data_IF_315197292951
#
_entry.id   IF_315197292951
#
_cell.length_a   1.000
_cell.length_b   1.000
_cell.length_c   1.000
_cell.angle_alpha   90.00
_cell.angle_beta   90.00
_cell.angle_gamma   90.00
#
_symmetry.space_group_name_H-M   'P 1'
#
loop_
_entity.id
_entity.type
_entity.pdbx_description
1 polymer ?
#
# COMPACT_ATOMS: atom_id res chain seq x y z
N UNK A 1 17.09 13.57 36.12
CA UNK A 1 17.99 13.94 35.33
C UNK A 1 18.66 12.90 33.88
N UNK A 2 17.85 12.66 32.88
CA UNK A 2 18.70 12.17 32.20
C UNK A 2 17.67 12.82 30.31
N UNK A 3 18.76 13.79 29.81
CA UNK A 3 18.72 13.94 28.86
C UNK A 3 18.27 12.42 27.61
N UNK A 4 17.11 13.27 26.83
CA UNK A 4 17.06 12.16 25.65
C UNK A 4 17.56 12.64 24.30
N UNK A 5 18.29 12.42 23.47
CA UNK A 5 18.34 12.30 22.74
C UNK A 5 17.44 13.40 21.68
N UNK A 6 17.83 14.30 20.88
CA UNK A 6 17.14 14.94 19.77
C UNK A 6 17.64 14.37 18.41
N UNK A 7 16.34 13.45 17.54
CA UNK A 7 16.79 13.06 16.14
C UNK A 7 18.14 13.27 16.00
N UNK A 8 18.76 12.32 15.54
CA UNK A 8 20.04 12.48 15.00
C UNK A 8 19.73 12.21 13.92
N UNK A 9 20.50 13.57 13.47
CA UNK A 9 20.42 13.43 11.35
C UNK A 9 21.06 12.26 10.82
N UNK A 10 20.67 12.00 10.14
CA UNK A 10 21.21 10.73 9.76
C UNK A 10 23.19 11.18 9.62
N UNK A 11 23.49 10.60 10.62
CA UNK A 11 25.05 10.82 10.74
C UNK A 11 26.15 11.21 9.77
N UNK A 12 25.58 9.46 9.36
CA UNK A 12 25.97 9.04 7.85
C UNK A 12 25.88 10.39 6.55
N UNK A 13 24.97 10.43 6.40
CA UNK A 13 24.67 11.22 5.12
C UNK A 13 25.07 13.06 5.52
N UNK A 14 24.97 13.54 6.89
CA UNK A 14 25.47 14.93 7.08
C UNK A 14 27.38 14.77 7.32
N UNK A 15 27.91 13.46 7.31
CA UNK A 15 29.20 13.64 7.57
C UNK A 15 29.43 13.67 5.88
N UNK A 16 28.50 12.34 4.97
CA UNK A 16 29.26 12.24 3.66
C UNK A 16 28.70 13.49 3.13
N UNK A 17 27.79 14.57 3.35
CA UNK A 17 27.87 15.86 2.37
C UNK A 17 28.92 16.99 2.46
N UNK A 18 29.40 16.70 4.29
CA UNK A 18 30.85 17.38 4.31
C UNK A 18 32.05 17.09 3.80
N UNK A 19 32.47 16.27 3.77
CA UNK A 19 33.55 15.20 3.29
C UNK A 19 33.45 15.63 1.67
N UNK A 20 32.32 15.01 1.12
CA UNK A 20 32.01 15.87 -0.23
C UNK A 20 32.17 17.53 -0.64
N UNK A 21 31.61 18.40 0.04
CA UNK A 21 31.87 19.84 0.53
C UNK A 21 33.30 19.75 0.65
N UNK A 22 33.75 19.63 1.18
CA UNK A 22 35.07 19.51 1.27
C UNK A 22 36.26 19.48 -0.11
N UNK A 23 35.92 18.08 -0.40
CA UNK A 23 36.75 17.77 -1.16
C UNK A 23 36.27 18.57 -2.48
N UNK A 24 35.32 19.34 -3.01
CA UNK A 24 34.55 20.15 -3.86
C UNK A 24 35.52 21.27 -3.62
N UNK A 25 35.10 21.94 -2.50
CA UNK A 25 35.85 23.16 -1.93
C UNK A 25 37.65 23.05 -2.65
N UNK A 26 38.22 22.07 -2.12
CA UNK A 26 39.90 21.96 -2.11
C UNK A 26 39.82 21.81 -3.66
N UNK A 27 39.20 20.76 -4.53
CA UNK A 27 39.42 21.00 -5.76
C UNK A 27 38.77 22.26 -6.54
N UNK A 28 38.07 23.20 -6.16
CA UNK A 28 37.76 24.57 -6.74
C UNK A 28 39.03 25.48 -6.49
N UNK A 29 39.43 25.71 -4.98
CA UNK A 29 40.52 26.68 -4.48
C UNK A 29 41.82 26.32 -5.39
N UNK A 30 42.39 24.81 -5.77
CA UNK A 30 43.19 24.38 -6.76
C UNK A 30 43.22 24.90 -7.82
N UNK A 31 41.94 24.24 -8.58
CA UNK A 31 41.95 25.06 -9.72
C UNK A 31 41.56 26.44 -10.05
N UNK A 32 41.17 27.23 -8.95
CA UNK A 32 41.38 29.05 -9.14
C UNK A 32 42.61 29.51 -9.24
N UNK A 33 43.29 29.10 -7.76
CA UNK A 33 44.74 29.10 -8.10
C UNK A 33 45.38 29.02 -8.90
N UNK A 34 45.58 27.61 -9.71
CA UNK A 34 46.26 27.69 -10.87
C UNK A 34 45.70 28.10 -12.46
N UNK A 35 44.77 28.54 -12.04
CA UNK A 35 44.39 29.21 -13.20
C UNK A 35 44.48 30.79 -13.17
N UNK A 36 44.49 31.34 -12.26
CA UNK A 36 44.84 32.60 -11.81
C UNK A 36 46.42 32.81 -11.02
N UNK A 37 47.62 32.45 -11.23
CA UNK A 37 48.97 32.55 -10.58
C UNK A 37 49.48 32.94 -11.75
N UNK A 38 48.88 32.59 -12.92
CA UNK A 38 49.48 33.57 -14.31
C UNK A 38 48.99 35.18 -14.28
N UNK A 39 48.41 35.35 -14.08
CA UNK A 39 47.40 36.99 -13.81
C UNK A 39 47.97 37.80 -12.87
N UNK A 40 48.43 37.07 -11.61
CA UNK A 40 48.89 37.63 -10.34
C UNK A 40 50.68 37.93 -10.37
N UNK A 41 51.17 36.38 -11.31
CA UNK A 41 52.72 36.53 -11.07
C UNK A 41 53.13 37.13 -12.73
N UNK A 42 54.46 37.57 -12.31
CA UNK A 42 55.17 37.74 -13.81
C UNK A 42 55.64 36.50 -14.15
N UNK A 43 55.92 35.97 -15.12
CA UNK A 43 56.16 35.26 -16.30
C UNK A 43 57.73 34.76 -15.67
N UNK A 44 58.33 35.47 -15.46
CA UNK A 44 59.69 35.39 -14.64
C UNK A 44 60.09 35.16 -13.30
N UNK A 45 58.82 35.39 -13.00
CA UNK A 45 58.92 34.79 -11.29
C UNK A 45 59.44 33.44 -11.21
N UNK A 46 60.23 32.91 -9.82
CA UNK A 46 61.12 31.74 -9.29
C UNK A 46 60.20 31.05 -9.07
N UNK A 47 58.73 31.60 -8.24
CA UNK A 47 57.49 31.56 -7.96
C UNK A 47 55.95 30.61 -9.01
N UNK A 48 56.31 31.36 -9.79
CA UNK A 48 55.18 30.60 -10.34
C UNK A 48 54.98 28.85 -10.83
N UNK A 49 56.30 28.90 -10.80
CA UNK A 49 56.10 27.79 -11.25
C UNK A 49 55.91 26.46 -9.64
N UNK A 50 56.78 26.23 -8.90
CA UNK A 50 56.45 26.29 -7.74
C UNK A 50 54.31 26.22 -7.01
N UNK A 51 54.25 27.31 -7.14
CA UNK A 51 52.57 27.52 -7.19
C UNK A 51 51.85 26.92 -8.03
N UNK A 52 51.99 26.64 -9.16
CA UNK A 52 50.96 26.27 -9.92
C UNK A 52 51.28 24.77 -9.83
N UNK A 53 52.23 24.07 -9.61
CA UNK A 53 52.54 22.71 -9.00
C UNK A 53 51.80 22.65 -7.90
N UNK A 54 51.84 23.06 -6.89
CA UNK A 54 50.95 22.85 -5.85
C UNK A 54 49.68 22.82 -6.22
N UNK A 55 49.17 23.85 -6.27
CA UNK A 55 47.35 24.04 -6.42
C UNK A 55 47.25 23.03 -8.03
N UNK A 56 47.96 22.49 -8.42
CA UNK A 56 47.41 21.39 -9.27
C UNK A 56 47.95 20.39 -8.24
N UNK A 57 48.60 19.95 -7.27
CA UNK A 57 48.23 18.50 -6.25
C UNK A 57 47.40 18.91 -5.64
N UNK A 58 46.65 20.22 -5.11
CA UNK A 58 45.62 20.29 -4.59
C UNK A 58 44.16 20.05 -4.96
N UNK A 59 44.13 20.10 -6.82
CA UNK A 59 43.19 19.77 -7.67
C UNK A 59 43.23 18.31 -7.59
N UNK A 60 43.98 17.43 -8.14
CA UNK A 60 44.79 16.68 -7.86
C UNK A 60 43.99 15.74 -6.62
N UNK A 61 44.16 15.81 -5.24
CA UNK A 61 43.57 15.80 -4.00
C UNK A 61 42.15 15.96 -3.96
N UNK A 62 41.50 16.61 -4.17
CA UNK A 62 40.21 17.26 -4.46
C UNK A 62 39.56 16.05 -5.14
N UNK A 63 39.81 15.70 -6.87
CA UNK A 63 39.26 15.03 -7.92
C UNK A 63 39.20 13.65 -7.04
N UNK A 64 40.55 13.43 -6.81
CA UNK A 64 40.77 11.76 -5.98
C UNK A 64 40.01 11.57 -4.99
N UNK A 65 39.48 12.36 -3.97
CA UNK A 65 38.65 12.63 -3.10
C UNK A 65 37.21 12.31 -3.11
N UNK A 66 37.02 13.13 -4.25
CA UNK A 66 35.43 12.98 -5.14
C UNK A 66 34.71 12.39 -5.59
N UNK A 67 36.05 11.32 -6.61
CA UNK A 67 36.07 9.98 -6.58
C UNK A 67 35.24 8.80 -5.94
N UNK A 68 36.67 9.12 -4.78
CA UNK A 68 36.46 8.01 -3.56
C UNK A 68 35.11 8.00 -3.14
N UNK A 69 34.46 9.50 -2.57
CA UNK A 69 33.22 9.37 -1.84
C UNK A 69 32.26 8.85 -2.37
N UNK A 70 32.00 9.51 -3.85
CA UNK A 70 30.84 9.17 -4.81
C UNK A 70 30.84 7.58 -5.59
N UNK A 71 31.65 7.44 -5.60
CA UNK A 71 31.96 5.97 -6.51
C UNK A 71 32.56 4.89 -5.70
N UNK A 72 33.82 4.90 -5.33
CA UNK A 72 34.15 4.03 -4.50
C UNK A 72 33.63 3.43 -3.08
N UNK A 73 33.27 4.25 -2.67
CA UNK A 73 32.75 4.13 -1.27
C UNK A 73 31.17 3.74 -1.40
N UNK A 74 30.68 4.22 -2.14
CA UNK A 74 29.00 3.29 -2.79
C UNK A 74 29.32 2.17 -3.26
N UNK A 75 29.88 1.60 -4.10
CA UNK A 75 30.43 0.40 -4.46
C UNK A 75 30.90 -0.63 -3.37
N UNK A 76 32.33 -0.30 -3.09
CA UNK A 76 32.65 -1.27 -2.26
C UNK A 76 31.28 -0.92 -1.03
N UNK A 77 30.61 -0.16 0.19
CA UNK A 77 29.94 -0.36 0.83
C UNK A 77 28.75 -1.16 0.49
N UNK A 78 27.99 -1.53 -0.59
CA UNK A 78 26.72 -1.80 -1.11
C UNK A 78 27.68 -3.33 -1.30
N UNK A 79 28.76 -3.89 -1.92
CA UNK A 79 29.37 -4.87 -1.83
C UNK A 79 29.86 -5.38 -0.09
N UNK A 80 29.94 -4.81 0.28
CA UNK A 80 30.33 -4.79 2.03
C UNK A 80 29.13 -5.42 2.69
N UNK A 81 28.01 -4.68 2.53
CA UNK A 81 26.48 -4.40 2.82
C UNK A 81 26.22 -5.90 2.23
N UNK A 82 26.00 -6.53 0.89
CA UNK A 82 25.62 -7.85 0.56
C UNK A 82 26.09 -8.55 1.31
N UNK A 83 27.88 -9.03 1.09
CA UNK A 83 28.54 -10.04 1.71
C UNK A 83 28.13 -9.95 3.36
N UNK A 84 28.14 -9.23 3.88
CA UNK A 84 27.60 -8.98 5.40
C UNK A 84 26.12 -9.22 5.52
N UNK A 85 24.94 -8.97 4.88
CA UNK A 85 23.88 -9.76 5.06
C UNK A 85 23.79 -10.94 4.28
N UNK A 86 24.89 -11.73 3.81
CA UNK A 86 25.14 -13.08 3.43
C UNK A 86 25.69 -13.87 4.82
N UNK A 87 26.45 -13.03 5.54
CA UNK A 87 27.58 -13.64 6.29
C UNK A 87 26.39 -13.56 7.50
N UNK A 88 25.50 -12.87 7.97
CA UNK A 88 24.26 -12.52 9.27
C UNK A 88 23.31 -13.42 9.00
N UNK A 89 22.94 -13.86 7.75
CA UNK A 89 21.65 -14.88 7.83
C UNK A 89 22.04 -15.75 6.61
N UNK A 90 23.37 -16.45 6.27
CA UNK A 90 23.44 -17.49 5.48
C UNK A 90 22.33 -18.11 4.75
N UNK A 91 21.70 -18.73 5.65
CA UNK A 91 20.31 -19.85 5.87
C UNK A 91 18.91 -18.94 5.09
N UNK A 92 18.97 -17.50 5.05
CA UNK A 92 17.95 -16.77 4.51
C UNK A 92 18.80 -16.36 3.14
N UNK A 93 19.44 -16.17 2.94
CA UNK A 93 19.88 -16.19 1.51
C UNK A 93 20.17 -17.14 0.37
N UNK A 94 20.60 -18.37 1.61
CA UNK A 94 20.23 -19.45 0.27
C UNK A 94 18.57 -19.75 0.26
N UNK A 95 17.96 -19.56 1.19
CA UNK A 95 16.71 -20.54 0.82
C UNK A 95 15.98 -19.14 0.05
N UNK A 96 16.76 -17.55 -0.54
CA UNK A 96 15.92 -17.08 -1.39
C UNK A 96 14.79 -16.17 -0.58
N UNK A 97 14.97 -15.87 0.43
CA UNK A 97 13.96 -15.18 1.35
C UNK A 97 14.80 -13.63 1.13
N UNK A 98 14.30 -12.50 0.60
CA UNK A 98 14.67 -10.92 0.67
C UNK A 98 14.26 -10.27 2.29
N UNK A 99 13.13 -10.83 2.90
CA UNK A 99 12.93 -10.43 3.68
C UNK A 99 11.91 -11.01 4.57
N UNK A 100 11.58 -10.67 5.98
CA UNK A 100 10.19 -11.62 6.77
C UNK A 100 9.95 -10.16 7.25
N UNK A 101 8.54 -9.97 7.33
CA UNK A 101 8.05 -8.56 7.95
C UNK A 101 6.92 -9.35 8.72
N UNK A 102 6.66 -8.24 9.87
CA UNK A 102 5.19 -8.61 10.64
C UNK A 102 3.83 -8.54 10.37
N UNK A 103 3.89 -8.16 9.21
CA UNK A 103 2.71 -7.61 8.62
C UNK A 103 2.39 -7.35 7.44
N UNK A 104 1.47 -7.36 6.79
CA UNK A 104 1.22 -6.85 5.54
C UNK A 104 1.87 -5.17 5.32
N UNK A 105 1.37 -4.32 6.35
CA UNK A 105 1.53 -2.93 6.48
C UNK A 105 2.87 -2.80 6.69
N UNK A 106 3.54 -3.13 7.26
CA UNK A 106 5.03 -3.52 7.40
C UNK A 106 5.65 -4.06 5.76
N UNK A 107 5.16 -4.72 5.20
CA UNK A 107 5.20 -5.12 3.48
C UNK A 107 5.61 -4.12 2.92
N UNK A 108 3.85 -3.33 2.95
CA UNK A 108 3.91 -2.52 1.98
C UNK A 108 4.53 -1.04 2.07
N UNK A 109 5.39 -0.91 3.43
CA UNK A 109 6.24 0.09 3.72
C UNK A 109 7.40 0.03 2.38
N UNK A 110 8.07 -1.39 3.07
CA UNK A 110 8.93 -1.75 2.02
C UNK A 110 8.87 -1.84 0.68
N UNK A 111 7.73 -2.54 -0.23
CA UNK A 111 7.45 -2.71 -1.76
C UNK A 111 5.92 -2.40 -1.59
N UNK A 112 5.45 -1.33 -2.01
CA UNK A 112 3.92 -1.66 -2.56
C UNK A 112 3.28 -2.27 -3.74
N UNK A 113 2.37 -2.42 -3.73
CA UNK A 113 1.89 -3.33 -4.70
C UNK A 113 1.85 -2.78 -6.21
N UNK A 114 2.01 -1.28 -6.34
CA UNK A 114 2.31 -0.40 -7.57
C UNK A 114 3.59 -0.79 -7.72
N UNK A 115 4.57 -0.37 -6.86
CA UNK A 115 6.27 -1.17 -7.84
C UNK A 115 6.39 -2.52 -7.92
N UNK A 116 5.43 -3.72 -7.20
CA UNK A 116 5.75 -4.56 -7.84
C UNK A 116 4.95 -5.07 -8.61
N UNK A 117 3.81 -4.65 -9.03
CA UNK A 117 3.26 -5.23 -10.44
C UNK A 117 3.45 -4.46 -11.71
N UNK A 118 4.26 -3.29 -11.63
CA UNK A 118 4.32 -1.99 -12.28
C UNK A 118 5.81 -2.89 -13.26
N UNK A 119 6.98 -3.69 -12.20
CA UNK A 119 7.42 -4.63 -13.26
C UNK A 119 7.18 -5.95 -13.70
N UNK A 120 5.78 -6.56 -13.64
CA UNK A 120 5.36 -7.87 -14.11
C UNK A 120 5.01 -7.47 -15.91
N UNK A 121 5.37 -8.62 -16.34
CA UNK A 121 5.71 -9.02 -17.83
C UNK A 121 4.94 -10.06 -18.37
N UNK A 122 4.29 -11.51 -17.27
CA UNK A 122 3.94 -12.09 -17.83
C UNK A 122 2.48 -12.65 -17.38
N UNK A 123 3.04 -12.79 -15.63
CA UNK A 123 1.76 -13.18 -15.25
C UNK A 123 1.82 -12.72 -13.66
N UNK A 124 0.44 -12.35 -12.99
CA UNK A 124 0.02 -12.07 -11.72
C UNK A 124 -0.37 -13.01 -11.05
N UNK A 125 -0.39 -14.00 -9.73
CA UNK A 125 -1.22 -15.37 -9.69
C UNK A 125 -1.56 -14.83 -7.77
N UNK A 126 -2.41 -15.10 -7.71
CA UNK A 126 -2.83 -14.03 -6.50
C UNK A 126 -3.57 -15.31 -5.72
N UNK A 127 -3.71 -16.18 -4.64
CA UNK A 127 -4.21 -16.86 -3.84
C UNK A 127 -4.28 -15.86 -2.28
N UNK A 128 -5.81 -16.25 -1.97
CA UNK A 128 -5.92 -15.63 -0.38
C UNK A 128 -7.44 -16.00 -0.42
N UNK A 129 -8.28 -15.92 0.38
CA UNK A 129 -9.52 -16.35 1.02
C UNK A 129 -10.33 -15.78 0.83
N UNK A 130 -10.32 -14.41 0.74
CA UNK A 130 -11.40 -13.44 -0.02
C UNK A 130 -11.29 -12.78 -0.86
N UNK A 131 -9.76 -12.19 -1.38
CA UNK A 131 -9.48 -11.59 -2.27
C UNK A 131 -10.08 -9.69 -1.94
N UNK A 132 -10.84 -9.70 -0.87
CA UNK A 132 -11.46 -8.48 -1.42
C UNK A 132 -10.49 -7.10 -1.20
N UNK A 133 -9.48 -7.10 -0.68
CA UNK A 133 -8.44 -5.90 -1.16
C UNK A 133 -7.68 -5.84 -2.61
N UNK A 134 -7.81 -7.05 -3.20
CA UNK A 134 -7.37 -6.88 -4.19
C UNK A 134 -8.42 -6.69 -5.62
N UNK A 135 -9.44 -6.78 -5.34
CA UNK A 135 -10.97 -6.81 -5.70
C UNK A 135 -11.73 -5.39 -5.61
N UNK A 136 -10.96 -4.38 -4.72
CA UNK A 136 -11.40 -3.53 -4.31
C UNK A 136 -10.42 -2.15 -4.70
N UNK A 137 -9.11 -2.26 -3.61
CA UNK A 137 -7.81 -1.59 -3.71
C UNK A 137 -7.15 -1.48 -4.74
N UNK A 138 -6.62 -2.00 -5.43
CA UNK A 138 -5.51 -3.21 -6.70
C UNK A 138 -6.77 -3.55 -8.08
N UNK A 139 -7.74 -3.22 -8.19
CA UNK A 139 -9.11 -3.69 -9.38
C UNK A 139 -8.42 -2.91 -10.68
N UNK A 140 -8.38 -1.88 -10.38
CA UNK A 140 -7.46 -0.66 -11.55
C UNK A 140 -5.91 -0.62 -12.16
N UNK A 141 -5.63 -0.92 -10.93
CA UNK A 141 -4.28 -2.07 -11.46
C UNK A 141 -3.80 -3.33 -12.16
N UNK A 142 -5.14 -3.70 -11.52
CA UNK A 142 -5.38 -5.38 -12.17
C UNK A 142 -5.68 -5.20 -13.90
N UNK A 143 -6.65 -4.27 -13.87
CA UNK A 143 -7.47 -3.85 -15.23
C UNK A 143 -6.13 -3.52 -16.02
N UNK A 144 -5.44 -2.39 -15.85
CA UNK A 144 -4.42 -1.98 -16.54
C UNK A 144 -3.42 -3.03 -17.36
N UNK A 145 -2.97 -3.64 -16.32
CA UNK A 145 -2.31 -4.95 -16.54
C UNK A 145 -2.55 -5.89 -17.54
N UNK A 146 -3.98 -6.55 -16.95
CA UNK A 146 -4.66 -7.19 -18.26
C UNK A 146 -4.68 -7.35 -19.79
N UNK A 147 -5.20 -5.02 -19.72
CA UNK A 147 -5.10 -4.61 -20.89
C UNK A 147 -3.40 -4.60 -21.35
N UNK A 148 -2.16 -4.56 -21.13
CA UNK A 148 -0.90 -4.72 -21.15
C UNK A 148 -0.46 -6.23 -21.59
N UNK A 149 -1.68 -6.94 -21.32
CA UNK A 149 -1.22 -8.55 -21.82
C UNK A 149 -1.10 -9.38 -20.66
N UNK A 150 -1.32 -9.03 -19.99
CA UNK A 150 -0.57 -9.81 -18.33
C UNK A 150 -1.48 -11.02 -18.16
N UNK A 151 -1.43 -11.77 -17.76
CA UNK A 151 -2.00 -13.07 -17.35
C UNK A 151 -2.20 -12.70 -15.77
N UNK A 152 -3.73 -12.70 -15.41
CA UNK A 152 -4.03 -12.52 -14.07
C UNK A 152 -4.72 -13.87 -13.38
N UNK A 153 -4.08 -15.01 -12.78
CA UNK A 153 -4.74 -15.85 -11.96
C UNK A 153 -5.49 -15.69 -10.40
N UNK A 154 -6.36 -15.75 -10.21
CA UNK A 154 -7.11 -15.78 -9.10
C UNK A 154 -8.13 -16.94 -8.43
N UNK A 155 -7.36 -16.96 -7.52
CA UNK A 155 -7.67 -17.61 -5.74
C UNK A 155 -8.49 -17.82 -4.85
N UNK A 156 -9.81 -17.87 -4.78
CA UNK A 156 -10.71 -17.28 -3.35
C UNK A 156 -11.28 -18.91 -3.08
N UNK A 157 -11.55 -18.27 -1.27
CA UNK A 157 -12.80 -19.70 -0.95
C UNK A 157 -14.07 -19.56 -1.82
N UNK A 158 -14.22 -21.19 -2.13
CA UNK A 158 -15.55 -21.09 -2.23
C UNK A 158 -16.38 -19.95 -1.29
N UNK A 159 -17.62 -19.63 -1.12
CA UNK A 159 -18.56 -18.66 -0.39
C UNK A 159 -19.49 -19.76 -0.57
N UNK A 160 -19.82 -21.00 -0.48
CA UNK A 160 -20.72 -22.02 -0.34
C UNK A 160 -19.96 -23.51 0.15
N UNK A 161 -18.87 -22.80 0.59
CA UNK A 161 -17.89 -24.62 1.06
C UNK A 161 -18.08 -25.08 2.67
N UNK A 162 -18.35 -25.54 3.13
CA UNK A 162 -18.64 -26.13 4.61
C UNK A 162 -17.50 -25.70 5.26
N UNK A 163 -16.55 -24.97 5.08
CA UNK A 163 -15.36 -24.46 5.21
C UNK A 163 -15.23 -22.62 5.34
N UNK A 164 -16.08 -22.60 4.93
CA UNK A 164 -16.58 -21.16 5.12
C UNK A 164 -17.48 -20.91 5.96
N UNK A 165 -18.38 -22.04 6.28
CA UNK A 165 -19.64 -21.93 7.07
C UNK A 165 -18.73 -22.53 8.00
N UNK A 166 -17.27 -23.12 8.81
CA UNK A 166 -17.04 -23.18 10.08
C UNK A 166 -16.40 -22.20 10.20
N UNK A 167 -15.80 -21.10 9.68
CA UNK A 167 -14.82 -20.13 9.77
C UNK A 167 -15.99 -19.14 10.32
N UNK A 168 -17.26 -18.83 9.65
CA UNK A 168 -18.13 -18.06 10.42
C UNK A 168 -18.70 -17.97 11.55
N UNK A 169 -18.74 -19.70 11.93
CA UNK A 169 -19.17 -19.92 13.43
C UNK A 169 -18.26 -19.97 14.27
N UNK A 170 -16.68 -20.07 13.79
CA UNK A 170 -15.46 -19.42 14.53
C UNK A 170 -15.73 -18.15 14.75
N UNK A 171 -15.75 -17.35 14.21
CA UNK A 171 -16.12 -15.90 14.18
C UNK A 171 -17.70 -15.70 14.70
N UNK A 172 -18.35 -15.87 15.68
CA UNK A 172 -19.52 -15.38 16.32
C UNK A 172 -20.66 -15.54 15.57
N UNK A 173 -20.37 -16.36 14.35
CA UNK A 173 -21.83 -16.39 13.34
C UNK A 173 -22.13 -14.82 12.59
N UNK A 174 -21.37 -13.68 12.43
CA UNK A 174 -21.25 -13.10 11.79
C UNK A 174 -20.95 -13.33 10.29
N UNK A 175 -21.89 -13.10 9.32
CA UNK A 175 -21.74 -13.43 7.62
C UNK A 175 -20.38 -12.74 7.08
N UNK A 176 -19.46 -11.72 7.84
CA UNK A 176 -18.80 -10.64 7.26
C UNK A 176 -17.73 -11.48 6.28
N UNK A 177 -17.45 -12.17 6.61
CA UNK A 177 -16.32 -13.40 5.64
C UNK A 177 -16.98 -13.57 4.48
N UNK A 178 -18.19 -14.57 4.73
CA UNK A 178 -18.83 -15.16 3.53
C UNK A 178 -18.93 -13.80 2.89
N UNK A 179 -19.56 -12.65 3.25
CA UNK A 179 -20.18 -11.14 2.25
C UNK A 179 -18.64 -10.70 1.61
N UNK A 180 -17.55 -11.48 2.62
CA UNK A 180 -16.17 -10.51 1.86
C UNK A 180 -15.66 -11.09 0.50
N UNK A 181 -16.10 -12.65 0.41
CA UNK A 181 -16.11 -13.25 -0.52
C UNK A 181 -16.88 -13.21 -1.88
N UNK A 182 -17.95 -13.07 -1.15
CA UNK A 182 -19.24 -12.80 -2.49
C UNK A 182 -19.03 -11.33 -2.90
N UNK A 183 -18.99 -10.54 -2.40
CA UNK A 183 -18.71 -9.10 -3.02
C UNK A 183 -17.51 -9.55 -3.62
N UNK A 184 -16.35 -10.03 -3.24
CA UNK A 184 -15.00 -10.16 -4.26
C UNK A 184 -15.49 -10.84 -5.61
N UNK A 185 -16.07 -11.78 -5.49
CA UNK A 185 -16.34 -12.52 -6.83
C UNK A 185 -17.58 -11.58 -7.75
N UNK A 186 -18.56 -10.71 -7.12
CA UNK A 186 -18.96 -9.65 -7.87
C UNK A 186 -18.09 -8.24 -8.57
N UNK A 187 -17.64 -7.90 -7.64
CA UNK A 187 -16.61 -7.24 -8.29
C UNK A 187 -15.83 -7.69 -9.20
N UNK A 188 -15.12 -8.45 -9.10
CA UNK A 188 -14.13 -9.06 -10.14
C UNK A 188 -14.96 -9.66 -11.38
N UNK A 189 -16.03 -10.19 -11.47
CA UNK A 189 -17.29 -10.03 -12.41
C UNK A 189 -17.73 -9.12 -13.18
N UNK A 190 -17.64 -7.75 -12.48
CA UNK A 190 -17.81 -6.28 -13.13
C UNK A 190 -16.43 -6.18 -13.62
N UNK A 191 -15.60 -6.32 -13.31
CA UNK A 191 -14.33 -6.08 -13.80
C UNK A 191 -13.96 -6.95 -15.23
N UNK A 192 -14.36 -8.22 -15.32
CA UNK A 192 -14.72 -8.82 -16.67
C UNK A 192 -15.59 -8.50 -17.65
N UNK A 193 -16.96 -7.81 -17.17
CA UNK A 193 -17.63 -6.89 -17.87
C UNK A 193 -16.78 -5.86 -18.83
N UNK A 194 -16.14 -5.13 -18.10
CA UNK A 194 -15.56 -3.98 -18.34
C UNK A 194 -14.68 -4.31 -19.28
N UNK A 195 -14.26 -5.18 -18.71
CA UNK A 195 -12.61 -5.73 -19.63
C UNK A 195 -13.19 -6.48 -21.15
N UNK A 196 -14.42 -7.07 -21.56
CA UNK A 196 -15.10 -7.28 -22.57
C UNK A 196 -15.58 -6.15 -23.29
N UNK A 197 -16.17 -4.97 -22.70
CA UNK A 197 -16.42 -3.54 -23.26
C UNK A 197 -15.83 -3.16 -24.29
N UNK A 198 -14.74 -3.50 -23.69
CA UNK A 198 -12.69 -2.80 -24.18
C UNK A 198 -12.52 -3.51 -25.70
N UNK A 199 -13.91 -3.95 -26.37
CA UNK A 199 -13.04 -4.82 -28.15
C UNK A 199 -12.45 -3.93 -29.00
N UNK A 200 -11.63 -4.15 -29.04
CA UNK A 200 -10.19 -4.01 -29.72
C UNK A 200 -8.92 -4.04 -29.46
N UNK A 201 -8.05 -4.18 -28.59
CA UNK A 201 -7.06 -4.36 -28.33
C UNK A 201 -6.74 -5.95 -28.87
N UNK A 202 -5.65 -6.23 -29.68
CA UNK A 202 -4.76 -7.25 -30.01
C UNK A 202 -3.87 -8.02 -29.03
N UNK A 203 -3.54 -7.33 -27.90
CA UNK A 203 -2.96 -7.90 -26.87
C UNK A 203 -3.58 -7.89 -25.63
N UNK A 204 -4.85 -7.94 -25.03
CA UNK A 204 -5.13 -8.33 -23.51
C UNK A 204 -4.98 -10.15 -23.46
N UNK A 205 -4.97 -9.97 -21.86
CA UNK A 205 -3.79 -10.76 -20.76
C UNK A 205 -5.68 -11.31 -20.51
N UNK A 206 -5.12 -12.99 -20.04
CA UNK A 206 -6.48 -13.54 -19.52
C UNK A 206 -6.81 -13.19 -18.13
N UNK A 207 -8.21 -13.20 -17.14
CA UNK A 207 -8.27 -13.28 -16.13
C UNK A 207 -8.88 -14.35 -15.91
N UNK A 208 -8.60 -15.11 -14.62
CA UNK A 208 -8.66 -16.44 -14.20
C UNK A 208 -9.39 -16.68 -13.33
N UNK A 209 -9.95 -16.62 -12.89
CA UNK A 209 -10.49 -16.95 -11.17
C UNK A 209 -10.94 -18.16 -11.13
N UNK A 210 -10.57 -19.15 -9.93
CA UNK A 210 -11.21 -19.93 -9.50
C UNK A 210 -11.55 -20.23 -8.05
N UNK A 211 -12.15 -21.08 -7.60
CA UNK A 211 -12.34 -21.15 -6.20
C UNK A 211 -11.87 -22.59 -5.64
N UNK A 212 -11.97 -22.28 -4.01
CA UNK A 212 -11.52 -23.77 -3.56
C UNK A 212 -12.02 -24.00 -2.09
N UNK A 213 -12.37 -25.65 -1.52
CA UNK A 213 -13.25 -25.70 -0.80
C UNK A 213 -12.39 -25.98 0.51
N UNK A 214 -11.14 -26.05 0.89
CA UNK A 214 -9.92 -25.93 1.71
C UNK A 214 -9.27 -25.07 3.03
N UNK A 215 -8.87 -25.35 3.46
CA UNK A 215 -8.49 -24.35 4.55
C UNK A 215 -7.11 -24.08 4.08
N UNK A 216 -6.68 -22.91 3.32
CA UNK A 216 -5.26 -22.89 3.46
C UNK A 216 -3.81 -22.58 3.66
N UNK A 217 -3.03 -22.94 3.76
CA UNK A 217 -1.96 -22.64 4.39
C UNK A 217 -1.51 -21.32 4.79
N UNK A 218 -1.75 -20.50 4.00
CA UNK A 218 -0.76 -19.50 3.59
C UNK A 218 -1.97 -18.52 2.27
N UNK A 219 -1.34 -17.40 2.33
CA UNK A 219 -2.24 -16.45 1.01
C UNK A 219 -0.87 -16.16 -0.02
N UNK A 220 -0.96 -15.36 -1.16
CA UNK A 220 0.35 -15.28 -2.08
C UNK A 220 -0.19 -14.33 -2.77
N UNK A 221 0.94 -13.52 -3.13
CA UNK A 221 1.17 -13.55 -4.58
C UNK A 221 2.27 -13.78 -5.24
N UNK A 222 1.97 -14.53 -6.40
CA UNK A 222 3.23 -14.81 -7.78
C UNK A 222 3.23 -14.18 -8.49
N UNK A 223 3.94 -13.65 -9.00
CA UNK A 223 4.74 -12.74 -10.13
C UNK A 223 5.55 -13.54 -10.64
N UNK A 224 5.68 -13.62 -12.21
CA UNK A 224 6.39 -14.28 -12.89
C UNK A 224 7.16 -15.57 -13.31
N UNK A 225 6.32 -16.06 -12.38
CA UNK A 225 6.84 -17.71 -11.46
C UNK A 225 7.62 -18.62 -12.74
N UNK A 226 7.52 -17.87 -13.91
CA UNK A 226 8.47 -19.23 -14.91
C UNK A 226 9.39 -18.21 -15.44
N UNK A 227 9.65 -17.01 -14.56
CA UNK A 227 10.75 -15.99 -15.19
C UNK A 227 12.04 -16.04 -14.08
N UNK A 228 13.30 -15.87 -14.40
CA UNK A 228 14.51 -15.78 -13.60
C UNK A 228 14.14 -14.68 -12.17
N UNK A 229 13.52 -13.88 -12.51
CA UNK A 229 13.66 -12.49 -11.71
C UNK A 229 12.29 -12.69 -10.92
N UNK A 230 11.14 -13.95 -11.18
CA UNK A 230 10.05 -14.03 -10.38
C UNK A 230 10.23 -13.95 -8.49
N UNK A 231 8.73 -13.14 -8.30
CA UNK A 231 8.80 -13.18 -6.44
C UNK A 231 7.95 -14.11 -5.90
N UNK A 232 7.53 -14.55 -5.11
CA UNK A 232 6.58 -14.88 -4.19
C UNK A 232 6.67 -14.39 -3.15
N UNK A 233 5.84 -13.30 -2.74
CA UNK A 233 5.01 -12.98 -1.57
C UNK A 233 4.34 -13.83 -0.46
N UNK A 234 4.41 -14.14 0.29
CA UNK A 234 3.69 -15.14 0.96
C UNK A 234 3.22 -14.87 2.46
N UNK A 235 2.09 -14.60 2.83
CA UNK A 235 1.52 -14.19 3.71
C UNK A 235 1.52 -15.70 4.71
N UNK A 236 1.81 -15.86 6.11
CA UNK A 236 2.13 -17.24 6.95
C UNK A 236 0.67 -17.73 7.27
N UNK A 237 -0.17 -18.61 7.65
CA UNK A 237 -0.97 -18.71 8.25
C UNK A 237 -2.15 -18.57 7.16
N UNK A 238 -3.68 -18.66 7.31
CA UNK A 238 -4.81 -18.52 6.53
C UNK A 238 -5.19 -16.98 7.51
N UNK A 239 -5.82 -16.76 6.42
CA UNK A 239 -6.96 -15.40 6.81
C UNK A 239 -8.50 -16.24 6.95
N UNK A 240 -9.07 -16.20 8.34
CA UNK A 240 -10.14 -17.00 8.41
C UNK A 240 -11.17 -15.95 9.37
N UNK A 241 -11.37 -15.19 8.21
CA UNK A 241 -12.21 -13.79 8.44
C UNK A 241 -11.56 -13.12 9.76
N UNK A 242 -10.60 -13.08 10.25
CA UNK A 242 -9.73 -12.70 11.66
C UNK A 242 -8.86 -11.47 11.42
N UNK A 243 -8.90 -10.26 11.51
CA UNK A 243 -7.61 -9.19 11.63
C UNK A 243 -6.36 -9.31 12.27
N UNK A 244 -6.28 -10.41 12.70
CA UNK A 244 -4.69 -10.59 12.78
C UNK A 244 -4.02 -10.67 11.88
N UNK A 245 -2.51 -9.66 12.83
CA UNK A 245 -1.54 -9.28 12.07
C UNK A 245 -0.83 -10.79 11.53
N UNK A 246 -0.71 -10.81 10.23
CA UNK A 246 0.15 -12.44 9.87
C UNK A 246 1.25 -11.91 9.24
N UNK A 247 2.67 -12.86 9.57
CA UNK A 247 4.12 -12.76 9.15
C UNK A 247 3.64 -12.85 7.43
N UNK A 248 4.65 -12.15 6.98
CA UNK A 248 4.77 -11.89 5.51
C UNK A 248 5.73 -12.08 4.63
N UNK A 249 6.40 -13.10 4.04
CA UNK A 249 7.70 -13.23 3.49
C UNK A 249 8.23 -12.79 1.98
N UNK A 250 9.08 -12.41 1.63
CA UNK A 250 9.06 -12.44 0.02
C UNK A 250 10.32 -12.96 -0.29
N UNK A 251 9.94 -13.80 -1.14
CA UNK A 251 10.91 -15.21 -1.83
C UNK A 251 11.10 -14.85 -3.09
N UNK A 252 12.68 -15.11 -3.43
CA UNK A 252 13.13 -14.70 -5.28
C UNK A 252 13.62 -15.93 -5.12
N UNK A 253 13.74 -16.39 -6.89
CA UNK A 253 14.12 -17.79 -7.02
C UNK A 253 15.38 -17.82 -7.01
N UNK A 254 16.07 -19.02 -6.39
CA UNK A 254 17.26 -19.46 -6.20
C UNK A 254 17.28 -20.37 -5.86
N UNK A 255 18.49 -21.21 -6.49
CA UNK A 255 18.39 -23.34 -6.58
C UNK A 255 18.34 -23.70 -4.96
N UNK A 256 17.98 -24.72 -5.15
CA UNK A 256 17.68 -24.97 -3.97
C UNK A 256 17.05 -24.26 -2.57
N UNK A 257 16.25 -23.32 -3.12
CA UNK A 257 15.52 -22.19 -2.09
C UNK A 257 14.32 -22.23 -1.76
N UNK A 258 13.20 -21.59 -0.92
CA UNK A 258 11.79 -21.70 -0.91
C UNK A 258 11.01 -21.58 -1.86
N UNK A 259 12.12 -21.02 -2.80
CA UNK A 259 11.35 -20.62 -4.22
C UNK A 259 10.69 -21.65 -4.57
N UNK A 260 10.65 -22.51 -4.77
CA UNK A 260 9.88 -24.22 -5.52
C UNK A 260 8.87 -24.59 -4.80
N UNK A 261 9.53 -24.83 -3.21
CA UNK A 261 8.23 -24.99 -2.57
C UNK A 261 6.90 -24.32 -2.25
N UNK A 262 7.04 -23.01 -2.58
CA UNK A 262 5.73 -22.13 -2.42
C UNK A 262 5.21 -22.19 -3.74
N UNK A 263 5.96 -22.06 -4.99
CA UNK A 263 5.77 -22.01 -6.03
C UNK A 263 4.70 -23.58 -6.35
N UNK A 264 4.56 -24.78 -6.33
CA UNK A 264 4.41 -26.24 -6.07
C UNK A 264 3.13 -25.70 -4.78
N UNK A 265 3.54 -25.21 -4.04
CA UNK A 265 2.48 -25.12 -3.04
C UNK A 265 1.21 -24.44 -3.60
N UNK A 266 1.21 -23.14 -4.08
CA UNK A 266 0.51 -22.09 -5.34
C UNK A 266 -0.08 -23.19 -6.27
N UNK A 267 0.73 -24.01 -6.94
CA UNK A 267 0.00 -24.63 -8.14
C UNK A 267 -0.50 -25.70 -7.82
N UNK A 268 -0.34 -26.50 -6.63
CA UNK A 268 -1.43 -27.46 -6.12
C UNK A 268 -3.08 -26.93 -5.48
N UNK A 269 -2.70 -25.87 -5.03
CA UNK A 269 -3.86 -25.44 -4.89
C UNK A 269 -4.46 -24.80 -5.88
N UNK A 270 -4.13 -24.40 -7.19
CA UNK A 270 -4.94 -23.95 -8.53
C UNK A 270 -5.11 -25.74 -9.05
N UNK A 271 -4.67 -26.28 -9.17
CA UNK A 271 -4.79 -27.72 -9.81
C UNK A 271 -6.01 -27.97 -8.95
N UNK A 272 -6.07 -28.27 -7.59
CA UNK A 272 -7.45 -29.05 -7.05
C UNK A 272 -8.78 -27.79 -7.07
N UNK A 273 -8.30 -26.72 -6.96
CA UNK A 273 -9.45 -25.54 -7.66
C UNK A 273 -10.75 -25.60 -8.64
N UNK A 274 -11.91 -25.12 -8.67
CA UNK A 274 -13.07 -24.81 -9.72
C UNK A 274 -12.65 -23.68 -9.91
N UNK A 275 -12.91 -23.64 -11.57
CA UNK A 275 -13.10 -22.29 -12.14
C UNK A 275 -14.63 -21.91 -11.95
N UNK A 276 -14.47 -20.57 -11.81
CA UNK A 276 -15.49 -19.46 -11.83
C UNK A 276 -16.05 -18.85 -13.71
N UNK A 277 -17.11 -19.01 -13.55
CA UNK A 277 -17.35 -18.51 -14.66
C UNK A 277 -18.06 -17.40 -14.63
N UNK A 278 -17.25 -15.85 -14.29
CA UNK A 278 -17.80 -14.72 -14.43
C UNK A 278 -18.79 -14.48 -15.13
N UNK A 279 -18.77 -14.91 -16.11
CA UNK A 279 -19.87 -14.38 -17.04
C UNK A 279 -21.28 -14.73 -17.20
N UNK A 280 -21.34 -15.33 -15.86
CA UNK A 280 -23.07 -15.76 -15.23
C UNK A 280 -23.22 -14.75 -15.02
N UNK A 281 -24.32 -14.27 -15.31
CA UNK A 281 -25.03 -13.52 -14.65
C UNK A 281 -25.85 -13.69 -13.52
N UNK A 282 -26.16 -14.84 -13.00
CA UNK A 282 -26.28 -15.72 -11.86
C UNK A 282 -24.98 -16.58 -10.81
N UNK A 283 -24.23 -15.66 -11.16
CA UNK A 283 -22.83 -16.37 -10.25
C UNK A 283 -23.12 -16.97 -8.77
N UNK A 284 -24.31 -15.94 -8.26
CA UNK A 284 -24.31 -16.90 -6.90
C UNK A 284 -25.30 -16.67 -6.33
N UNK A 285 -26.49 -17.15 -7.07
CA UNK A 285 -27.47 -17.79 -6.78
C UNK A 285 -28.45 -16.49 -6.06
N UNK A 286 -28.03 -15.69 -5.76
CA UNK A 286 -28.79 -14.80 -4.94
C UNK A 286 -29.37 -13.74 -5.94
N UNK A 287 -31.20 -13.30 -5.91
CA UNK A 287 -31.02 -11.90 -6.79
C UNK A 287 -30.92 -10.98 -6.13
N UNK A 288 -29.73 -10.98 -5.61
CA UNK A 288 -29.11 -9.41 -4.76
C UNK A 288 -27.94 -9.29 -5.28
N UNK A 289 -28.00 -7.69 -5.97
CA UNK A 289 -26.68 -7.34 -6.14
C UNK A 289 -26.30 -6.68 -4.99
N UNK A 290 -24.74 -6.41 -5.27
CA UNK A 290 -24.05 -5.63 -4.02
C UNK A 290 -23.37 -4.50 -4.22
N UNK A 291 -23.28 -3.37 -3.68
CA UNK A 291 -22.18 -2.29 -4.03
C UNK A 291 -21.57 -2.35 -2.70
N UNK A 292 -19.94 -1.99 -2.83
CA UNK A 292 -19.51 -1.59 -2.06
C UNK A 292 -18.27 -0.49 -2.33
N UNK A 293 -18.30 0.44 -1.14
CA UNK A 293 -17.17 1.81 -0.83
C UNK A 293 -16.63 1.98 0.08
N UNK A 294 -15.30 1.90 -0.51
CA UNK A 294 -14.22 2.11 0.67
C UNK A 294 -13.74 3.19 0.58
N UNK A 295 -12.84 3.84 1.97
CA UNK A 295 -12.14 5.34 2.20
C UNK A 295 -10.94 4.51 0.85
N UNK A 296 -10.72 5.71 0.24
CA UNK A 296 -9.15 6.35 -0.40
C UNK A 296 -9.21 7.23 -1.39
N UNK A 297 -9.13 7.07 -2.73
CA UNK A 297 -8.53 8.42 -3.59
C UNK A 297 -10.33 8.74 -4.60
N UNK A 298 -11.15 7.49 -4.21
CA UNK A 298 -12.47 8.42 -4.02
C UNK A 298 -13.11 9.27 -3.25
N UNK A 299 -12.81 8.94 -1.84
CA UNK A 299 -12.86 9.94 -1.09
C UNK A 299 -13.09 11.19 -0.87
N UNK A 300 -14.35 12.37 -1.13
CA UNK A 300 -13.37 13.57 -1.24
C UNK A 300 -13.46 14.23 -0.20
N UNK A 301 -12.55 15.20 0.17
CA UNK A 301 -12.36 16.33 1.24
C UNK A 301 -12.71 17.81 1.09
N UNK A 302 -13.47 18.34 1.93
CA UNK A 302 -13.83 20.02 1.52
C UNK A 302 -12.49 20.76 2.30
N UNK A 303 -12.27 21.56 1.29
CA UNK A 303 -11.35 22.88 1.46
C UNK A 303 -11.32 23.91 1.61
N UNK A 304 -11.74 24.31 2.53
CA UNK A 304 -12.39 25.65 3.13
C UNK A 304 -11.44 26.76 2.12
N UNK A 305 -10.36 27.02 1.40
CA UNK A 305 -9.65 28.13 1.56
C UNK A 305 -10.11 28.49 -0.26
N UNK A 306 -10.67 27.40 -0.49
CA UNK A 306 -11.22 27.15 -1.90
C UNK A 306 -12.57 26.66 -2.46
N UNK A 307 -13.55 26.90 -1.26
CA UNK A 307 -14.73 26.23 -1.13
C UNK A 307 -15.10 24.86 -1.93
N UNK A 308 -14.62 23.94 -2.04
CA UNK A 308 -14.72 22.70 -3.22
C UNK A 308 -14.27 21.64 -2.54
N UNK A 309 -14.51 20.73 -3.25
CA UNK A 309 -14.56 18.93 -2.83
C UNK A 309 -13.44 18.82 -3.35
N UNK A 310 -11.93 17.98 -3.10
CA UNK A 310 -11.16 17.65 -3.90
C UNK A 310 -11.16 16.03 -3.35
N UNK A 311 -10.22 15.35 -4.25
CA UNK A 311 -9.92 13.76 -3.61
C UNK A 311 -9.04 14.21 -2.16
N UNK A 312 -9.51 13.30 -0.88
CA UNK A 312 -8.55 13.71 0.08
C UNK A 312 -7.35 12.18 -0.11
N UNK A 313 -6.06 12.51 0.66
CA UNK A 313 -4.87 12.09 0.61
C UNK A 313 -4.58 10.81 1.60
N UNK A 314 -4.14 9.74 0.89
CA UNK A 314 -3.96 8.38 2.09
C UNK A 314 -2.73 9.64 3.06
N UNK A 315 -3.75 9.21 4.03
CA UNK A 315 -2.83 9.52 5.30
C UNK A 315 -2.02 8.18 5.80
N UNK A 316 -0.34 8.83 6.58
CA UNK A 316 0.02 8.27 7.12
C UNK A 316 -0.29 7.88 8.70
N UNK A 317 -0.87 6.23 8.96
CA UNK A 317 -1.18 5.70 10.07
C UNK A 317 0.00 5.50 11.08
N UNK A 318 -0.85 6.35 12.38
CA UNK A 318 -0.55 6.31 13.40
C UNK A 318 0.01 4.45 14.01
N UNK A 319 0.89 4.56 14.64
CA UNK A 319 1.93 3.13 15.19
C UNK A 319 0.41 2.12 15.54
N UNK A 320 -0.24 2.45 16.12
CA UNK A 320 -1.43 1.60 16.65
C UNK A 320 -2.46 1.61 15.90
N UNK A 321 -2.87 2.21 14.80
CA UNK A 321 -4.18 2.30 14.29
C UNK A 321 -4.43 0.61 13.41
N UNK A 322 -5.71 0.41 13.41
CA UNK A 322 -6.22 -0.54 12.42
C UNK A 322 -6.71 -0.22 11.33
N UNK A 323 -6.10 -1.25 9.97
CA UNK A 323 -7.55 -1.11 8.95
C UNK A 323 -8.50 -1.76 9.00
N UNK A 324 -9.26 -1.34 8.20
CA UNK A 324 -10.48 -1.98 7.92
C UNK A 324 -10.38 -2.31 6.34
N UNK A 325 -10.48 -3.65 5.92
CA UNK A 325 -10.41 -4.30 5.29
C UNK A 325 -11.06 -3.81 3.85
N UNK A 326 -9.81 -3.81 2.63
CA UNK A 326 -10.29 -3.26 1.43
C UNK A 326 -10.04 -1.78 1.11
N UNK A 327 -9.93 -0.83 2.42
CA UNK A 327 -10.05 0.70 2.60
C UNK A 327 -8.84 1.23 3.05
N UNK A 328 -8.45 2.62 3.00
CA UNK A 328 -7.21 3.19 3.24
C UNK A 328 -7.60 4.34 4.34
N UNK A 329 -6.60 4.73 5.27
CA UNK A 329 -6.82 5.33 5.88
C UNK A 329 -6.53 6.85 5.22
N UNK A 330 -7.59 8.07 5.38
CA UNK A 330 -7.44 9.04 4.25
C UNK A 330 -7.56 10.60 5.02
N UNK A 331 -7.26 11.21 5.25
CA UNK A 331 -6.78 12.97 5.60
C UNK A 331 -7.18 13.85 4.25
N UNK A 332 -7.15 15.17 4.64
CA UNK A 332 -7.08 16.33 3.55
C UNK A 332 -5.25 16.58 2.82
N UNK A 333 -4.29 15.75 3.94
CA UNK A 333 -3.20 15.90 3.57
C UNK A 333 -2.45 14.69 4.02
N UNK A 334 -1.28 13.99 3.35
CA UNK A 334 -0.46 12.49 4.19
C UNK A 334 0.21 12.74 5.53
N UNK A 335 0.57 14.01 5.38
CA UNK A 335 1.11 14.27 7.35
C UNK A 335 0.56 15.74 7.18
N UNK A 336 -0.04 16.01 8.67
CA UNK A 336 -0.43 16.98 9.37
C UNK A 336 1.04 18.38 8.83
N UNK A 337 0.61 19.27 9.51
CA UNK A 337 1.58 20.34 9.56
C UNK A 337 1.64 20.52 10.81
N UNK A 338 3.05 21.16 11.90
CA UNK A 338 3.36 21.42 13.33
C UNK A 338 1.96 21.88 13.61
N UNK A 339 1.63 23.38 12.72
CA UNK A 339 0.65 23.85 13.49
C UNK A 339 -1.05 23.41 13.63
N UNK A 340 -1.29 22.70 12.88
CA UNK A 340 -2.28 21.81 12.72
C UNK A 340 -2.40 20.70 13.98
N UNK A 341 -0.82 19.87 14.12
CA UNK A 341 -1.00 19.12 15.18
C UNK A 341 -0.72 19.43 16.88
N UNK A 342 -0.43 20.98 16.60
CA UNK A 342 -0.82 21.55 17.68
C UNK A 342 -2.46 22.03 18.27
N UNK A 343 -2.64 22.79 17.10
CA UNK A 343 -4.08 23.47 17.26
C UNK A 343 -5.34 22.53 17.14
N UNK A 344 -4.83 21.23 16.76
CA UNK A 344 -6.32 20.43 16.18
C UNK A 344 -6.72 21.18 15.04
N UNK A 345 -7.57 19.90 14.56
CA UNK A 345 -8.56 20.87 13.25
C UNK A 345 -10.16 19.84 13.70
N UNK A 346 -10.76 20.44 12.43
CA UNK A 346 -12.16 20.10 11.89
C UNK A 346 -12.32 19.34 10.23
N UNK A 347 -12.28 18.52 9.67
CA UNK A 347 -12.32 18.57 8.29
C UNK A 347 -13.35 17.66 8.08
N UNK A 348 -14.22 17.69 6.82
CA UNK A 348 -15.48 17.12 6.36
C UNK A 348 -14.85 16.34 5.08
N UNK A 349 -15.65 14.90 5.22
CA UNK A 349 -15.15 13.76 3.98
C UNK A 349 -16.72 13.57 3.55
N UNK A 350 -16.58 13.37 2.27
CA UNK A 350 -17.93 12.91 2.23
C UNK A 350 -17.66 11.80 1.29
N UNK A 351 -18.70 10.76 0.52
CA UNK A 351 -18.56 9.67 -0.88
C UNK A 351 -20.19 10.37 -1.16
N UNK A 352 -19.99 9.92 -2.71
CA UNK A 352 -21.32 10.26 -3.39
C UNK A 352 -21.75 8.72 -3.74
N UNK A 353 -22.23 8.38 -4.35
CA UNK A 353 -23.03 7.37 -4.88
C UNK A 353 -24.76 6.97 -5.25
N UNK A 354 -24.68 6.05 -6.28
CA UNK A 354 -25.89 5.92 -7.01
C UNK A 354 -26.60 4.63 -6.56
N UNK A 355 -27.57 4.40 -5.70
CA UNK A 355 -28.76 2.91 -5.08
C UNK A 355 -29.36 2.84 -6.41
N UNK A 356 -29.76 2.49 -7.34
CA UNK A 356 -30.70 2.03 -8.49
C UNK A 356 -31.57 1.17 -7.46
N UNK A 357 -32.59 1.68 -7.74
CA UNK A 357 -33.95 1.22 -6.79
C UNK A 357 -34.91 0.84 -8.23
N UNK A 358 -35.11 -0.83 -8.80
CA UNK A 358 -36.09 -0.70 -9.53
C UNK A 358 -37.57 -1.54 -8.27
N UNK A 359 -37.45 -1.28 -7.29
CA UNK A 359 -38.41 -1.56 -6.40
C UNK A 359 -38.03 -0.73 -4.90
N UNK A 360 -38.73 -0.56 -4.33
CA UNK A 360 -38.73 0.60 -2.84
C UNK A 360 -38.03 -0.54 -1.90
N UNK A 361 -38.61 -1.94 -1.91
CA UNK A 361 -38.22 -3.13 -0.85
C UNK A 361 -37.00 -3.24 -1.33
N UNK A 362 -36.44 -3.64 -2.13
CA UNK A 362 -35.31 -4.06 -2.57
C UNK A 362 -33.77 -4.44 -1.86
N UNK A 363 -33.68 -3.24 -0.94
CA UNK A 363 -32.50 -2.94 0.14
C UNK A 363 -32.40 -3.99 1.13
N UNK A 364 -32.10 -5.00 1.08
CA UNK A 364 -31.33 -5.86 2.12
C UNK A 364 -30.76 -5.56 3.33
N UNK A 365 -29.42 -5.02 3.15
CA UNK A 365 -28.55 -4.50 3.64
C UNK A 365 -27.84 -3.10 3.15
N UNK A 366 -27.77 -2.76 4.16
CA UNK A 366 -26.51 -1.19 4.46
C UNK A 366 -25.76 -1.46 5.30
N UNK A 367 -24.72 -1.08 5.19
CA UNK A 367 -23.82 -1.56 6.19
C UNK A 367 -22.20 -0.44 6.31
N UNK A 368 -22.15 0.29 7.46
CA UNK A 368 -20.94 1.37 7.30
C UNK A 368 -20.26 0.57 8.34
N UNK A 369 -18.78 0.48 8.17
CA UNK A 369 -17.67 -0.11 9.04
C UNK A 369 -16.88 1.66 8.99
N UNK A 370 -16.88 2.00 10.14
CA UNK A 370 -16.27 3.18 10.67
C UNK A 370 -14.81 3.24 11.62
N UNK A 371 -13.66 3.93 11.42
CA UNK A 371 -12.66 3.96 12.67
C UNK A 371 -12.34 5.61 12.03
N UNK A 372 -12.12 7.06 13.23
CA UNK A 372 -11.72 7.24 13.41
C UNK A 372 -10.33 7.81 14.60
N UNK A 373 -9.30 9.04 14.07
CA UNK A 373 -8.80 9.37 14.81
C UNK A 373 -8.88 11.14 14.74
N UNK A 374 -9.69 11.67 15.48
CA UNK A 374 -10.10 11.42 17.14
C UNK A 374 -11.69 11.03 17.11
N UNK A 375 -11.96 12.15 16.30
CA UNK A 375 -13.98 11.45 16.65
C UNK A 375 -14.40 12.20 14.77
N UNK A 376 -15.23 11.35 15.17
CA UNK A 376 -16.01 11.34 13.41
C UNK A 376 -17.78 11.56 13.97
N UNK A 377 -18.39 12.56 13.12
CA UNK A 377 -19.74 12.58 13.24
C UNK A 377 -20.47 11.97 11.98
N UNK A 378 -21.23 11.51 11.68
CA UNK A 378 -22.22 11.16 10.04
C UNK A 378 -23.04 11.27 9.96
N UNK A 379 -23.29 11.96 8.79
CA UNK A 379 -24.62 12.20 8.04
C UNK A 379 -24.79 11.38 6.75
N UNK A 380 -25.94 10.60 6.61
CA UNK A 380 -26.37 9.98 5.58
C UNK A 380 -27.35 10.58 5.22
N UNK A 381 -27.21 10.98 4.16
CA UNK A 381 -27.97 12.48 3.15
C UNK A 381 -28.49 13.40 4.46
N UNK A 382 -30.03 13.29 4.88
CA UNK A 382 -30.52 14.52 5.31
C UNK A 382 -30.48 13.97 7.11
N UNK A 383 -30.03 12.78 7.34
CA UNK A 383 -30.06 12.11 8.67
C UNK A 383 -28.30 12.03 9.46
N UNK A 384 -28.44 12.55 10.44
CA UNK A 384 -27.29 12.92 10.84
C UNK A 384 -27.36 11.78 12.28
N UNK A 385 -26.39 10.89 12.36
CA UNK A 385 -26.27 10.60 13.46
C UNK A 385 -26.20 10.92 14.58
N UNK A 386 -26.72 10.61 15.81
CA UNK A 386 -26.33 10.99 17.33
C UNK A 386 -25.11 10.28 18.18
N UNK A 387 -24.56 9.27 17.52
CA UNK A 387 -23.66 8.95 17.79
C UNK A 387 -22.01 9.58 17.08
N UNK A 388 -20.56 9.46 18.30
CA UNK A 388 -19.73 9.72 18.20
C UNK A 388 -18.72 8.65 17.99
N UNK A 389 -18.16 8.45 16.78
CA UNK A 389 -17.63 7.52 16.52
C UNK A 389 -15.71 7.76 16.14
N UNK A 390 -15.01 7.16 17.26
CA UNK A 390 -13.48 6.86 17.39
C UNK A 390 -12.80 5.58 17.42
N UNK A 391 -11.83 5.24 17.63
CA UNK A 391 -11.29 3.97 17.89
C UNK A 391 -10.50 3.41 16.70
N UNK A 392 -9.53 4.30 16.50
CA UNK A 392 -8.26 3.93 15.67
C UNK A 392 -7.40 2.88 15.84
N UNK A 393 -7.56 2.49 17.09
CA UNK A 393 -6.82 1.42 17.73
C UNK A 393 -7.74 -0.01 18.20
N UNK A 394 -8.66 0.08 18.56
CA UNK A 394 -9.94 -0.74 18.35
C UNK A 394 -10.01 -1.96 18.33
N UNK A 395 -9.98 -3.09 18.94
CA UNK A 395 -10.38 -4.54 17.97
C UNK A 395 -11.27 -4.57 16.71
N UNK A 396 -12.27 -3.80 16.93
CA UNK A 396 -13.00 -3.93 15.80
C UNK A 396 -13.83 -2.59 15.41
N UNK A 397 -13.85 -2.42 14.30
CA UNK A 397 -14.56 -1.14 13.93
C UNK A 397 -16.12 -1.26 14.09
N UNK A 398 -15.93 0.12 14.12
CA UNK A 398 -17.65 1.00 14.59
C UNK A 398 -19.06 0.19 13.45
N UNK A 399 -19.76 -0.91 13.72
CA UNK A 399 -20.69 -1.15 12.67
C UNK A 399 -21.99 -0.53 12.51
N UNK A 400 -22.33 0.15 11.67
CA UNK A 400 -23.74 1.30 11.68
C UNK A 400 -24.97 0.62 10.68
N UNK A 401 -25.82 -0.09 10.94
CA UNK A 401 -26.79 -0.37 9.74
C UNK A 401 -27.20 1.45 9.49
N UNK A 402 -26.97 1.84 8.30
CA UNK A 402 -27.51 2.95 7.34
C UNK A 402 -28.76 2.89 6.81
N UNK A 403 -29.35 1.21 6.36
CA UNK A 403 -30.61 0.74 5.70
C UNK A 403 -31.46 1.88 5.73
N UNK A 404 -32.19 2.50 6.37
CA UNK A 404 -33.29 3.24 7.10
C UNK A 404 -32.72 4.49 6.05
N UNK A 405 -31.70 5.16 6.24
CA UNK A 405 -31.64 6.57 5.86
C UNK A 405 -30.66 6.68 4.11
N UNK A 406 -30.70 5.26 3.35
CA UNK A 406 -30.35 5.22 1.86
C UNK A 406 -32.13 5.68 1.36
N UNK A 407 -31.67 6.22 0.40
CA UNK A 407 -32.72 6.74 -0.82
C UNK A 407 -32.60 6.24 -1.99
N UNK A 408 -33.38 6.59 -2.90
CA UNK A 408 -33.06 6.20 -3.86
C UNK A 408 -32.23 6.62 -5.44
N UNK A 409 -31.74 6.40 -6.16
CA UNK A 409 -30.76 7.08 -6.63
C UNK A 409 -29.73 8.15 -5.82
N UNK A 410 -29.12 9.20 -6.18
CA UNK A 410 -28.40 9.87 -5.57
C UNK A 410 -28.11 9.72 -4.21
N UNK A 411 -27.01 9.53 -3.22
CA UNK A 411 -26.86 9.23 -2.51
C UNK A 411 -25.67 10.09 -1.71
N UNK A 412 -25.77 10.49 -0.40
CA UNK A 412 -24.34 10.99 0.07
C UNK A 412 -23.98 10.93 1.39
N UNK A 413 -22.56 10.50 1.60
CA UNK A 413 -22.34 10.42 3.25
C UNK A 413 -21.19 11.07 3.67
N UNK A 414 -21.50 12.00 4.13
CA UNK A 414 -20.76 13.08 5.12
C UNK A 414 -20.31 12.81 6.05
N UNK A 415 -18.61 13.00 6.77
CA UNK A 415 -18.03 12.41 7.69
C UNK A 415 -17.64 13.93 8.25
N UNK A 416 -17.72 14.14 9.44
CA UNK A 416 -17.01 15.45 10.03
C UNK A 416 -16.32 14.98 11.10
N UNK A 417 -15.24 15.38 10.80
CA UNK A 417 -13.75 14.54 11.68
C UNK A 417 -13.22 15.54 12.20
N UNK A 418 -12.84 15.38 13.63
CA UNK A 418 -12.10 16.52 14.56
C UNK A 418 -11.16 15.99 14.93
N UNK A 419 -10.19 16.60 14.55
CA UNK A 419 -8.64 15.88 15.10
C UNK A 419 -8.60 16.98 16.67
N UNK A 420 -8.19 16.52 17.96
CA UNK A 420 -8.45 16.53 19.11
C UNK A 420 -6.29 17.60 19.39
N UNK A 421 -6.72 18.74 19.63
CA UNK A 421 -5.16 19.70 19.79
C UNK A 421 -4.39 18.97 20.64
N UNK A 422 -2.80 18.83 19.97
CA UNK A 422 -1.71 18.81 20.71
C UNK A 422 -0.88 19.80 21.02
N UNK A 423 -1.14 20.61 22.01
CA UNK A 423 -0.23 21.66 22.05
C UNK A 423 1.36 21.61 22.37
N UNK A 424 1.93 20.37 23.11
CA UNK A 424 3.02 19.98 23.05
C UNK A 424 3.58 19.66 22.17
N UNK A 425 2.93 19.23 20.92
CA UNK A 425 3.62 18.38 20.21
C UNK A 425 4.57 19.41 19.35
N UNK A 426 6.12 18.41 19.10
CA UNK A 426 7.21 19.31 18.75
C UNK A 426 7.20 18.78 17.09
N UNK A 427 5.87 17.83 16.81
CA UNK A 427 6.67 17.52 15.16
C UNK A 427 5.52 17.12 14.46
N UNK A 428 5.02 16.98 13.29
CA UNK A 428 3.65 16.25 13.11
C UNK A 428 3.22 15.08 13.45
N UNK A 429 4.23 14.24 13.30
CA UNK A 429 3.81 12.91 13.53
C UNK A 429 3.36 12.64 15.26
N UNK A 430 3.50 13.39 15.95
CA UNK A 430 2.94 13.34 17.34
C UNK A 430 1.49 13.59 17.46
N UNK A 431 1.07 13.82 16.38
CA UNK A 431 -0.82 14.01 16.45
C UNK A 431 -0.73 13.29 15.37
N UNK A 432 -1.42 12.15 14.69
CA UNK A 432 -1.84 12.01 13.70
C UNK A 432 -3.68 12.02 13.78
N UNK A 433 -3.97 12.28 11.99
CA UNK A 433 -5.66 12.47 12.20
C UNK A 433 -6.21 11.88 10.76
N UNK A 434 -7.01 10.85 10.80
CA UNK A 434 -7.40 9.55 9.54
C UNK A 434 -8.95 9.51 9.94
N UNK A 435 -9.36 8.96 8.77
CA UNK A 435 -10.91 8.57 8.89
C UNK A 435 -10.83 7.33 7.89
N UNK A 436 -10.91 5.44 8.57
CA UNK A 436 -11.03 5.00 7.55
C UNK A 436 -12.62 4.34 7.64
N UNK A 437 -13.34 3.95 6.42
CA UNK A 437 -14.49 3.06 5.98
C UNK A 437 -15.07 2.42 5.54
N UNK A 438 -15.74 1.29 5.26
CA UNK A 438 -16.01 0.99 4.50
C UNK A 438 -18.13 0.59 4.35
N UNK A 439 -18.38 0.87 3.39
CA UNK A 439 -20.17 1.19 3.28
C UNK A 439 -20.26 -0.33 1.99
N UNK A 440 -21.27 -1.20 2.75
CA UNK A 440 -21.86 -2.67 1.94
C UNK A 440 -23.30 -2.18 1.76
N UNK A 441 -24.08 -2.36 0.75
CA UNK A 441 -25.35 -2.22 0.45
C UNK A 441 -25.60 -3.69 -0.63
N UNK A 442 -25.97 -4.53 -0.05
CA UNK A 442 -27.17 -5.14 -0.74
C UNK A 442 -28.41 -5.24 -0.80
N UNK A 443 -28.87 -5.27 -2.12
CA UNK A 443 -30.52 -4.99 -2.60
C UNK A 443 -30.72 -6.09 -3.63
N UNK A 444 -32.25 -6.51 -4.29
CA UNK A 444 -32.41 -7.05 -4.79
C UNK A 444 -33.18 -6.56 -6.06
N UNK A 445 -33.11 -7.64 -7.20
CA UNK A 445 -33.28 -6.69 -8.47
C UNK A 445 -35.34 -7.12 -8.30
#
# INVERSE_FOLDING_TARGET
MTRKMGNKPNIREWVRDRIVFLAAAIFVIGAFAYITSGQVLSHDSIWLHPLKEFALLLSLIGVVSLGYELFLRELTFNEYKEALQELMNPDAVRLGIKGIYKNRSELGQSTSFDELFQHVKHEIFIGGSSLLSISTASRELLKAKILEGVNVRLLLMDPDSPVVDLIVKQGGGRATFINEIKTSLLLLQKLQVELNDLEGRPKKGLLEVNTYSVIPSHSFISVDNDEPDGLIIADIGPYLGRSLPRPSMIVAKKKNGMYDYWSEMNQLMWDDSSPINLENPNLLETGTRALVFASGRETECYHAESDSWKAAAICKMGPHWRSVKGSQWVWARESLNLQETQTGGRQKFRIKFDYPCERSDGLTRAELLVRADNECRITVNDFSLTNHFSGADYAEPFYIDVRKHIKCGANEILFELVNFAKPDAKSPEDNTAGLIYRLHIEYRK
#
